data_IF_571700105009
#
_entry.id   IF_571700105009
#
_cell.length_a   1.000
_cell.length_b   1.000
_cell.length_c   1.000
_cell.angle_alpha   90.00
_cell.angle_beta   90.00
_cell.angle_gamma   90.00
#
_symmetry.space_group_name_H-M   'P 1'
#
loop_
_entity.id
_entity.type
_entity.pdbx_description
1 polymer ?
#
# COMPACT_ATOMS: atom_id res chain seq x y z
N UNK A 1 16.54 -4.15 21.69
CA UNK A 1 14.79 -2.82 21.71
C UNK A 1 14.71 -3.08 20.75
N UNK A 2 13.39 -3.33 20.40
CA UNK A 2 12.22 -2.95 19.19
C UNK A 2 11.16 -2.08 20.18
N UNK A 3 10.38 -1.32 19.25
CA UNK A 3 9.49 -0.21 19.44
C UNK A 3 8.98 0.81 18.54
N UNK A 4 8.61 1.97 18.47
CA UNK A 4 7.94 2.83 17.74
C UNK A 4 9.29 4.21 18.00
N UNK A 5 9.51 5.08 17.25
CA UNK A 5 10.28 6.73 17.28
C UNK A 5 9.03 7.47 17.97
N UNK A 6 9.44 7.26 19.63
CA UNK A 6 9.24 8.98 19.97
C UNK A 6 8.93 10.10 18.88
N UNK A 7 7.70 10.85 19.00
CA UNK A 7 7.46 11.58 17.92
C UNK A 7 8.21 12.78 17.63
N UNK A 8 9.40 13.44 16.91
CA UNK A 8 9.96 14.69 16.10
C UNK A 8 11.66 13.48 17.01
N UNK A 9 11.66 12.85 17.22
CA UNK A 9 12.77 12.37 17.70
C UNK A 9 13.32 10.64 17.26
N UNK A 10 14.75 10.46 17.43
CA UNK A 10 14.99 9.20 16.86
C UNK A 10 14.98 8.01 17.91
N UNK A 11 14.65 8.40 19.41
CA UNK A 11 14.70 7.39 20.54
C UNK A 11 13.58 6.48 20.54
N UNK A 12 13.73 5.06 20.54
CA UNK A 12 13.07 4.33 19.95
C UNK A 12 12.05 4.03 21.68
N UNK A 13 10.61 3.96 21.41
CA UNK A 13 10.07 3.99 23.00
C UNK A 13 9.78 2.44 22.78
N UNK A 14 10.13 1.60 23.42
CA UNK A 14 9.83 0.07 24.09
C UNK A 14 8.63 -0.19 23.63
N UNK A 15 8.21 -1.03 22.37
CA UNK A 15 6.79 -1.88 22.63
C UNK A 15 7.22 -3.00 22.01
N UNK A 16 6.05 -3.75 22.63
CA UNK A 16 5.79 -5.39 22.52
C UNK A 16 4.76 -5.60 21.96
N UNK A 17 3.41 -4.69 22.24
CA UNK A 17 2.44 -5.25 22.33
C UNK A 17 1.84 -3.51 21.55
N UNK A 18 1.18 -3.35 20.64
CA UNK A 18 0.23 -2.52 19.40
C UNK A 18 -1.13 -3.52 19.71
N UNK A 19 -1.90 -2.27 20.15
CA UNK A 19 -3.44 -2.64 19.91
C UNK A 19 -3.56 -2.75 18.94
N UNK A 20 -3.40 -2.56 17.81
CA UNK A 20 -3.37 -2.68 15.40
C UNK A 20 -2.18 -3.64 15.45
N UNK A 21 -2.05 -4.44 16.29
CA UNK A 21 -0.69 -5.29 15.86
C UNK A 21 -1.64 -6.59 16.03
N UNK A 22 -0.53 -7.47 15.55
CA UNK A 22 -1.44 -9.09 15.97
C UNK A 22 -0.49 -9.52 16.93
N UNK A 23 -0.77 -10.73 17.59
CA UNK A 23 0.19 -11.51 18.09
C UNK A 23 0.94 -11.86 18.04
N UNK A 24 1.11 -12.27 16.83
CA UNK A 24 2.81 -13.16 16.06
C UNK A 24 3.57 -11.99 15.98
N UNK A 25 3.46 -10.82 16.43
CA UNK A 25 4.34 -9.16 16.06
C UNK A 25 5.42 -10.39 17.34
N UNK A 26 5.32 -9.99 18.18
CA UNK A 26 6.04 -10.11 19.91
C UNK A 26 6.69 -11.31 19.47
N UNK A 27 6.60 -12.73 18.74
CA UNK A 27 7.31 -13.81 18.36
C UNK A 27 8.53 -13.49 17.41
N UNK A 28 8.07 -12.76 16.10
CA UNK A 28 8.77 -12.61 15.43
C UNK A 28 9.81 -11.49 15.76
N UNK A 29 9.52 -10.34 16.22
CA UNK A 29 10.44 -9.25 16.87
C UNK A 29 11.09 -10.10 17.81
N UNK A 30 10.61 -10.38 18.98
CA UNK A 30 11.91 -11.63 19.39
C UNK A 30 12.63 -12.44 18.47
N UNK A 31 12.36 -13.30 17.94
CA UNK A 31 13.54 -14.34 17.07
C UNK A 31 14.08 -13.22 16.51
N UNK A 32 13.63 -12.41 15.71
CA UNK A 32 14.51 -11.35 15.26
C UNK A 32 16.00 -11.17 16.08
N UNK A 33 15.54 -10.75 17.11
CA UNK A 33 16.64 -9.77 18.24
C UNK A 33 17.52 -10.95 18.84
N UNK A 34 17.01 -12.13 18.79
CA UNK A 34 17.67 -12.93 19.17
C UNK A 34 19.06 -13.40 18.57
N UNK A 35 18.74 -14.05 16.97
CA UNK A 35 19.18 -14.07 16.03
C UNK A 35 20.35 -13.04 15.82
N UNK A 36 20.42 -11.68 16.02
CA UNK A 36 20.55 -10.51 15.86
C UNK A 36 21.84 -10.41 16.90
N UNK A 37 21.48 -10.87 17.95
CA UNK A 37 22.31 -11.01 18.90
C UNK A 37 23.35 -12.15 19.16
N UNK A 38 22.57 -13.25 19.05
CA UNK A 38 23.85 -14.56 18.47
C UNK A 38 24.61 -14.28 17.44
N UNK A 39 24.14 -13.40 16.14
CA UNK A 39 25.14 -13.55 15.50
C UNK A 39 25.93 -12.23 14.85
N UNK A 40 25.75 -11.22 15.89
CA UNK A 40 26.20 -10.35 15.96
C UNK A 40 25.77 -9.12 14.93
N UNK A 41 24.73 -8.93 14.75
CA UNK A 41 24.01 -7.89 13.43
C UNK A 41 23.70 -6.80 14.43
N UNK A 42 24.47 -5.75 13.60
CA UNK A 42 24.25 -4.51 14.39
C UNK A 42 23.04 -3.68 13.88
N UNK A 43 22.39 -3.15 14.60
CA UNK A 43 21.37 -2.15 13.94
C UNK A 43 21.85 -1.05 13.85
N UNK A 44 20.60 -0.44 12.99
CA UNK A 44 21.01 1.02 12.36
C UNK A 44 21.19 2.21 13.07
N UNK A 45 21.74 3.08 13.18
CA UNK A 45 21.73 4.28 14.17
C UNK A 45 21.48 5.57 13.17
N UNK A 46 20.43 6.41 13.25
CA UNK A 46 19.88 7.49 11.83
C UNK A 46 20.53 8.41 12.50
N UNK A 47 21.50 8.60 13.45
CA UNK A 47 22.08 9.57 14.00
C UNK A 47 23.58 9.50 13.09
N UNK A 48 24.07 8.43 13.21
CA UNK A 48 25.76 8.28 12.94
C UNK A 48 25.63 7.65 11.29
N UNK A 49 24.35 6.50 10.67
CA UNK A 49 23.79 6.44 9.54
C UNK A 49 24.89 4.68 9.32
N UNK A 50 25.48 4.13 10.63
CA UNK A 50 26.29 3.25 10.72
C UNK A 50 25.11 1.90 11.50
N UNK A 51 25.65 0.58 10.87
CA UNK A 51 24.76 -0.30 11.33
C UNK A 51 23.63 -1.18 10.36
N UNK A 52 23.36 -2.31 10.64
CA UNK A 52 22.76 -2.95 8.92
C UNK A 52 21.39 -2.76 9.42
N UNK A 53 20.49 -3.40 10.25
CA UNK A 53 19.12 -3.70 10.12
C UNK A 53 18.14 -2.68 10.78
N UNK A 54 17.61 -1.61 10.02
CA UNK A 54 16.45 -0.51 10.12
C UNK A 54 15.54 -0.40 10.90
N UNK A 55 14.67 -1.32 9.80
CA UNK A 55 13.04 -1.33 10.51
C UNK A 55 12.87 -3.37 10.68
N UNK A 56 11.80 -3.60 10.81
CA UNK A 56 11.15 -4.83 10.30
C UNK A 56 9.50 -4.35 10.47
N UNK A 57 9.42 -4.46 8.85
CA UNK A 57 7.85 -4.52 8.40
C UNK A 57 6.91 -5.63 8.74
N UNK A 58 6.11 -5.80 9.17
CA UNK A 58 5.18 -7.14 9.53
C UNK A 58 3.69 -6.57 8.81
N UNK A 59 3.53 -7.69 7.46
CA UNK A 59 2.17 -7.41 7.72
C UNK A 59 1.51 -8.89 7.80
N UNK A 60 -0.19 -8.44 8.04
CA UNK A 60 -1.14 -9.81 8.69
C UNK A 60 -1.86 -9.65 7.33
N UNK A 61 -2.66 -10.47 6.70
CA UNK A 61 -4.05 -10.98 6.50
C UNK A 61 -5.09 -11.35 7.25
N UNK A 62 -5.85 -10.29 7.80
CA UNK A 62 -6.63 -10.47 8.53
C UNK A 62 -7.84 -11.72 8.18
N UNK A 63 -8.15 -11.91 6.75
CA UNK A 63 -8.60 -12.94 6.57
C UNK A 63 -7.93 -13.81 6.02
N UNK A 64 -7.09 -13.98 5.69
CA UNK A 64 -6.11 -15.33 5.43
C UNK A 64 -5.40 -15.81 6.97
N UNK A 65 -5.15 -15.20 7.69
CA UNK A 65 -3.73 -15.39 8.54
C UNK A 65 -2.52 -15.62 7.45
N UNK A 66 -2.05 -14.92 6.48
CA UNK A 66 -0.90 -14.98 5.94
C UNK A 66 0.12 -14.03 6.44
N UNK A 67 1.15 -14.00 6.73
CA UNK A 67 2.26 -13.27 7.66
C UNK A 67 3.47 -13.26 6.31
N UNK A 68 3.81 -11.60 6.29
CA UNK A 68 5.24 -11.28 5.74
C UNK A 68 6.11 -10.66 6.39
N UNK A 69 7.03 -10.98 6.55
CA UNK A 69 8.51 -10.40 7.18
C UNK A 69 9.35 -9.57 6.05
N UNK A 70 9.32 -8.32 5.87
CA UNK A 70 10.68 -7.73 5.00
C UNK A 70 11.09 -6.91 6.56
N UNK A 71 12.45 -7.50 6.23
CA UNK A 71 13.94 -6.78 6.75
C UNK A 71 14.58 -5.19 6.03
N UNK A 72 14.34 -4.24 6.82
CA UNK A 72 14.60 -3.02 5.98
C UNK A 72 16.12 -3.00 6.15
N UNK A 73 17.39 -2.99 5.41
CA UNK A 73 18.46 -2.81 5.63
C UNK A 73 19.57 -2.03 5.22
N UNK A 74 20.63 -1.21 5.75
CA UNK A 74 21.24 -0.20 5.60
C UNK A 74 22.83 -1.39 4.72
N UNK A 75 22.61 -2.02 3.10
CA UNK A 75 22.92 -3.01 2.87
C UNK A 75 22.76 -3.93 2.08
N UNK A 76 23.47 -4.92 1.03
CA UNK A 76 23.42 -5.78 -0.22
C UNK A 76 22.51 -6.72 0.05
N UNK A 77 23.56 -7.55 1.88
CA UNK A 77 22.68 -8.92 2.06
C UNK A 77 22.67 -8.81 3.32
N UNK A 78 21.48 -9.53 4.38
CA UNK A 78 21.45 -9.84 5.20
C UNK A 78 22.37 -11.04 5.93
N UNK A 79 23.52 -10.86 7.02
CA UNK A 79 24.29 -11.96 7.02
C UNK A 79 23.31 -12.97 8.31
N UNK A 80 24.02 -14.25 7.31
CA UNK A 80 22.91 -16.22 8.05
C UNK A 80 21.44 -15.30 7.38
N UNK A 81 21.15 -15.52 6.72
CA UNK A 81 19.53 -14.88 6.49
C UNK A 81 18.77 -16.24 6.23
N UNK A 82 19.44 -17.32 5.52
CA UNK A 82 19.06 -18.86 5.09
C UNK A 82 18.72 -18.99 7.34
N UNK A 83 19.41 -19.13 7.58
CA UNK A 83 18.98 -19.37 8.99
C UNK A 83 17.83 -18.79 10.03
N UNK A 84 17.76 -17.65 9.51
CA UNK A 84 16.41 -16.34 10.05
C UNK A 84 15.52 -17.39 9.36
N UNK A 85 15.54 -17.36 8.14
CA UNK A 85 14.26 -17.83 7.53
C UNK A 85 14.25 -19.42 7.76
N UNK A 86 14.56 -20.01 8.14
CA UNK A 86 14.51 -21.24 8.44
C UNK A 86 13.70 -21.16 9.94
N UNK A 87 14.40 -20.09 10.50
CA UNK A 87 13.38 -20.04 12.05
C UNK A 87 11.84 -19.54 11.84
N UNK A 88 11.88 -18.41 11.64
CA UNK A 88 10.76 -17.57 10.86
C UNK A 88 9.65 -18.36 9.98
N UNK A 89 9.59 -19.30 9.14
CA UNK A 89 9.10 -20.05 8.53
C UNK A 89 8.14 -20.84 9.25
N UNK A 90 8.62 -21.34 10.49
CA UNK A 90 7.85 -22.31 11.30
C UNK A 90 7.18 -22.06 12.04
N UNK A 91 6.51 -20.27 11.74
CA UNK A 91 5.80 -19.31 12.53
C UNK A 91 4.33 -19.74 11.75
N UNK A 92 3.45 -19.98 12.29
CA UNK A 92 2.20 -20.76 11.06
C UNK A 92 1.42 -19.28 10.58
N UNK A 93 1.04 -19.71 9.39
CA UNK A 93 0.92 -18.60 8.39
C UNK A 93 1.81 -17.90 7.69
N UNK A 94 3.15 -18.05 7.83
CA UNK A 94 4.46 -17.07 7.54
C UNK A 94 4.50 -17.65 6.25
N UNK A 95 4.54 -16.45 5.08
CA UNK A 95 4.23 -16.79 3.70
C UNK A 95 4.80 -16.11 2.59
N UNK A 96 5.29 -14.83 3.27
CA UNK A 96 6.81 -14.40 2.63
C UNK A 96 7.32 -13.81 3.53
N UNK A 97 8.80 -13.80 2.94
CA UNK A 97 10.38 -13.44 3.89
C UNK A 97 10.84 -12.72 2.74
N UNK A 98 11.23 -11.43 2.98
CA UNK A 98 11.55 -10.13 2.25
C UNK A 98 13.09 -9.93 2.40
N UNK A 99 13.46 -8.96 1.95
CA UNK A 99 14.52 -8.31 2.43
C UNK A 99 14.61 -6.74 1.25
N UNK A 100 14.61 -5.59 2.01
CA UNK A 100 14.44 -4.59 1.45
C UNK A 100 15.75 -3.95 1.51
N UNK A 101 16.18 -3.16 0.60
CA UNK A 101 17.49 -2.60 0.83
C UNK A 101 17.14 -1.02 1.09
N UNK A 102 17.46 -0.55 1.89
CA UNK A 102 17.72 1.60 2.07
C UNK A 102 18.85 1.98 2.58
N UNK A 103 19.43 2.48 1.99
CA UNK A 103 20.39 3.10 1.89
C UNK A 103 21.23 4.99 2.41
N UNK A 104 19.83 4.87 1.66
CA UNK A 104 19.21 6.61 2.17
C UNK A 104 19.25 6.78 3.49
N UNK A 105 20.26 8.40 3.52
CA UNK A 105 20.05 9.00 4.80
C UNK A 105 18.54 10.04 4.94
N UNK A 106 17.55 9.67 4.73
CA UNK A 106 16.21 10.11 4.63
C UNK A 106 15.38 9.59 5.29
N UNK A 107 14.07 10.14 6.24
CA UNK A 107 13.15 9.53 6.76
C UNK A 107 11.96 8.24 6.10
N UNK A 108 12.55 8.30 4.97
CA UNK A 108 11.78 7.18 3.88
C UNK A 108 12.19 5.77 4.34
N UNK A 109 11.41 5.10 5.13
CA UNK A 109 11.56 3.54 5.82
C UNK A 109 11.58 2.51 4.65
N UNK A 110 11.10 2.33 3.51
CA UNK A 110 11.52 1.54 2.61
C UNK A 110 11.90 1.90 1.76
N UNK A 111 13.01 1.12 0.75
CA UNK A 111 13.85 1.42 -0.17
C UNK A 111 13.14 0.95 -1.40
N UNK A 112 13.56 1.17 -2.93
CA UNK A 112 12.77 0.46 -4.30
C UNK A 112 13.24 -1.04 -4.32
N UNK A 113 14.49 -1.47 -3.87
CA UNK A 113 14.71 -2.74 -4.23
C UNK A 113 14.49 -3.99 -3.17
N UNK A 114 13.71 -5.24 -3.72
CA UNK A 114 13.08 -5.91 -2.66
C UNK A 114 13.54 -7.06 -3.08
N UNK A 115 14.34 -7.96 -2.00
CA UNK A 115 14.65 -9.42 -2.52
C UNK A 115 13.76 -10.50 -1.50
N UNK A 116 13.27 -11.28 -2.10
CA UNK A 116 12.16 -12.72 -1.52
C UNK A 116 13.45 -13.33 -1.35
N UNK A 117 13.26 -13.66 -0.31
CA UNK A 117 14.50 -14.70 1.13
C UNK A 117 13.51 -16.09 0.79
N UNK A 118 12.68 -15.87 0.98
CA UNK A 118 11.44 -17.09 1.02
C UNK A 118 10.04 -16.84 0.63
N UNK A 119 9.51 -17.80 0.31
CA UNK A 119 7.85 -17.73 0.01
C UNK A 119 7.50 -16.74 -0.70
N UNK A 120 6.40 -16.26 -1.18
CA UNK A 120 5.86 -15.15 -1.93
C UNK A 120 6.63 -14.05 -1.96
N UNK A 121 6.71 -13.09 -3.10
CA UNK A 121 6.85 -11.54 -3.09
C UNK A 121 5.87 -10.80 -1.99
N UNK A 122 4.79 -11.38 -1.83
CA UNK A 122 3.34 -10.58 -1.31
C UNK A 122 2.63 -11.58 -0.52
N UNK A 123 1.93 -11.04 0.34
CA UNK A 123 0.58 -11.75 1.00
C UNK A 123 -0.76 -11.40 0.16
N UNK A 124 -1.66 -11.94 0.68
CA UNK A 124 -3.01 -11.82 0.18
C UNK A 124 -3.93 -11.53 1.67
N UNK A 125 -5.12 -10.80 1.04
CA UNK A 125 -5.80 -10.13 2.18
C UNK A 125 -7.74 -9.87 0.93
N UNK A 126 -7.77 -9.53 2.04
CA UNK A 126 -9.66 -9.10 1.62
C UNK A 126 -10.22 -7.73 2.46
N UNK A 127 -10.80 -6.99 1.19
CA UNK A 127 -11.66 -6.14 1.60
C UNK A 127 -12.80 -6.23 1.37
N UNK A 128 -13.67 -6.81 2.17
CA UNK A 128 -14.92 -7.40 1.33
C UNK A 128 -14.59 -8.39 1.00
N UNK A 129 -15.10 -8.52 -0.08
CA UNK A 129 -15.32 -9.50 -1.25
C UNK A 129 -13.98 -9.35 -2.24
N UNK A 130 -13.54 -8.18 -2.44
CA UNK A 130 -12.33 -8.14 -3.37
C UNK A 130 -11.36 -8.77 -2.59
N UNK A 131 -10.05 -9.74 -3.13
CA UNK A 131 -9.00 -9.93 -3.02
C UNK A 131 -8.05 -9.50 -3.64
N UNK A 132 -6.72 -9.04 -2.66
CA UNK A 132 -5.98 -8.62 -2.77
C UNK A 132 -4.77 -8.35 -2.62
N UNK A 133 -3.33 -9.20 -3.34
CA UNK A 133 -1.94 -9.19 -3.28
C UNK A 133 -1.37 -7.62 -2.60
N UNK A 134 -0.59 -8.36 -1.77
CA UNK A 134 0.31 -6.98 -0.99
C UNK A 134 1.48 -7.53 -0.93
N UNK A 135 2.30 -6.29 -1.31
CA UNK A 135 3.68 -6.48 -2.09
C UNK A 135 4.39 -5.51 -0.04
N UNK A 136 5.63 -5.67 -0.21
CA UNK A 136 6.37 -4.86 0.98
C UNK A 136 6.14 -3.13 0.82
N UNK A 137 6.01 -2.79 -0.74
CA UNK A 137 5.77 -1.63 -0.95
C UNK A 137 4.48 -0.64 -1.37
N UNK A 138 3.80 -1.79 -1.11
CA UNK A 138 1.97 -1.62 -1.34
C UNK A 138 2.01 -0.48 -0.11
N UNK A 139 1.15 0.41 -0.39
CA UNK A 139 0.03 0.60 0.82
C UNK A 139 -0.87 0.01 1.21
N UNK A 140 -1.29 -0.46 2.30
CA UNK A 140 -2.21 -1.13 2.85
C UNK A 140 -3.27 -0.70 3.97
N UNK A 141 -4.22 -0.27 4.78
CA UNK A 141 -4.85 0.30 5.35
C UNK A 141 -4.27 -0.83 6.52
N UNK A 142 -4.05 -0.30 8.09
CA UNK A 142 -3.71 -0.85 9.10
C UNK A 142 -4.65 -1.73 10.02
N UNK A 143 -5.98 -1.01 9.61
CA UNK A 143 -7.38 -1.39 10.39
C UNK A 143 -8.06 -2.06 9.48
N UNK A 144 -7.99 -3.55 9.46
CA UNK A 144 -8.64 -4.03 8.28
C UNK A 144 -10.08 -4.02 8.43
N UNK A 145 -10.77 -3.38 9.93
CA UNK A 145 -12.43 -4.02 10.50
C UNK A 145 -12.56 -2.38 9.27
N UNK A 146 -12.13 -1.15 10.13
CA UNK A 146 -12.46 -0.08 10.21
C UNK A 146 -12.18 0.53 8.38
N UNK A 147 -11.22 -0.20 7.45
CA UNK A 147 -11.01 -0.36 6.05
C UNK A 147 -12.22 -0.46 5.65
N UNK A 148 -12.99 -1.68 5.80
CA UNK A 148 -14.45 -2.05 5.84
C UNK A 148 -15.59 -1.13 5.76
N UNK A 149 -15.34 -0.64 7.01
CA UNK A 149 -16.05 0.49 6.97
C UNK A 149 -16.23 1.79 6.05
N UNK A 150 -14.85 2.31 6.43
CA UNK A 150 -14.76 3.13 5.42
C UNK A 150 -14.92 3.03 3.80
N UNK A 151 -14.53 2.15 3.28
CA UNK A 151 -15.04 1.66 2.06
C UNK A 151 -16.19 1.76 2.05
N UNK A 152 -17.16 1.01 2.98
CA UNK A 152 -18.80 0.95 2.63
C UNK A 152 -19.34 2.40 2.65
N UNK A 153 -18.71 3.40 3.34
CA UNK A 153 -19.36 4.76 3.94
C UNK A 153 -18.97 5.38 2.50
N UNK A 154 -17.68 5.58 1.48
CA UNK A 154 -17.32 5.93 0.41
C UNK A 154 -18.03 5.39 -0.52
N UNK A 155 -18.45 4.48 -0.88
CA UNK A 155 -19.22 3.38 -1.55
C UNK A 155 -20.99 4.36 -1.53
N UNK A 156 -21.19 4.29 -0.26
CA UNK A 156 -22.80 4.91 0.30
C UNK A 156 -22.51 6.53 0.13
N UNK A 157 -21.59 7.29 0.08
CA UNK A 157 -21.55 8.29 -0.38
C UNK A 157 -21.70 8.51 -2.06
N UNK A 158 -20.91 8.17 -2.80
CA UNK A 158 -20.57 7.31 -4.01
C UNK A 158 -21.93 7.76 -4.65
N UNK A 159 -23.07 6.93 -4.10
CA UNK A 159 -24.12 6.82 -4.67
C UNK A 159 -24.44 5.77 -6.19
N UNK A 160 -23.60 5.00 -6.35
CA UNK A 160 -23.46 4.15 -7.13
C UNK A 160 -24.86 3.82 -7.61
N UNK A 161 -25.53 3.02 -8.85
CA UNK A 161 -26.15 2.67 -9.63
C UNK A 161 -25.91 1.83 -10.51
N UNK A 162 -24.41 1.34 -10.97
CA UNK A 162 -24.36 0.85 -12.10
C UNK A 162 -24.02 1.61 -13.23
N UNK A 163 -24.37 2.66 -13.20
CA UNK A 163 -24.28 3.53 -14.90
C UNK A 163 -22.96 4.54 -14.62
N UNK A 164 -22.92 4.55 -13.53
CA UNK A 164 -21.26 5.74 -13.09
C UNK A 164 -20.16 5.68 -13.82
N UNK A 165 -19.73 6.71 -14.01
CA UNK A 165 -18.07 6.77 -14.43
C UNK A 165 -17.28 7.62 -13.03
N UNK A 166 -16.49 6.18 -12.25
CA UNK A 166 -15.57 6.98 -11.13
C UNK A 166 -14.37 7.16 -11.18
N UNK A 167 -13.71 8.33 -10.98
CA UNK A 167 -12.52 8.51 -10.56
C UNK A 167 -11.74 8.33 -9.34
N UNK A 168 -11.06 7.66 -9.43
CA UNK A 168 -9.89 7.36 -8.00
C UNK A 168 -8.53 8.05 -8.26
N UNK A 169 -8.40 8.96 -7.61
CA UNK A 169 -7.40 9.92 -8.08
C UNK A 169 -5.93 9.70 -7.15
N UNK A 170 -6.24 9.27 -5.97
CA UNK A 170 -4.61 8.51 -5.49
C UNK A 170 -5.13 6.83 -5.08
N UNK A 171 -5.17 5.74 -6.23
CA UNK A 171 -5.27 5.02 -6.23
C UNK A 171 -4.97 3.79 -5.36
N UNK A 172 -3.33 4.07 -5.69
CA UNK A 172 -2.50 2.97 -4.62
C UNK A 172 -2.21 1.79 -5.64
N UNK A 173 -2.73 0.68 -5.13
CA UNK A 173 -2.26 -0.66 -5.13
C UNK A 173 -4.06 -1.18 -5.89
N UNK A 174 -5.01 0.05 -5.84
CA UNK A 174 -6.43 -0.11 -6.34
C UNK A 174 -7.60 -0.45 -5.69
N UNK A 175 -7.10 -0.30 -4.02
CA UNK A 175 -8.10 -0.94 -3.30
C UNK A 175 -9.15 -0.60 -2.73
N UNK A 176 -9.41 1.24 -3.37
CA UNK A 176 -10.62 1.73 -3.21
C UNK A 176 -11.44 1.65 -4.89
N UNK A 177 -10.32 1.58 -5.37
CA UNK A 177 -10.69 1.75 -6.90
C UNK A 177 -11.94 0.06 -7.17
N UNK A 178 -11.06 -0.72 -6.89
CA UNK A 178 -11.71 -1.75 -7.20
C UNK A 178 -13.13 -2.64 -5.85
N UNK A 179 -12.96 -1.92 -4.89
CA UNK A 179 -14.17 -1.88 -4.12
C UNK A 179 -15.45 -1.13 -4.93
N UNK A 180 -15.36 0.26 -5.51
CA UNK A 180 -16.38 1.12 -5.73
C UNK A 180 -16.72 0.04 -7.54
N UNK A 181 -15.79 -0.28 -7.87
CA UNK A 181 -15.88 -1.49 -9.74
C UNK A 181 -16.84 -2.71 -9.61
N UNK A 182 -17.45 -3.03 -8.22
CA UNK A 182 -18.92 -3.66 -7.79
C UNK A 182 -19.67 -3.31 -7.81
N UNK A 183 -20.09 -1.58 -8.21
CA UNK A 183 -21.36 -0.81 -8.39
C UNK A 183 -20.84 -0.09 -9.55
N UNK A 184 -20.04 0.12 -9.73
CA UNK A 184 -20.16 1.47 -10.78
C UNK A 184 -19.64 0.66 -12.22
N UNK A 185 -19.77 1.22 -13.31
CA UNK A 185 -20.06 1.33 -14.66
C UNK A 185 -18.46 1.16 -15.30
N UNK A 186 -18.24 2.16 -14.68
CA UNK A 186 -16.33 2.16 -14.83
C UNK A 186 -15.90 3.07 -14.03
N UNK A 187 -14.49 2.51 -13.51
CA UNK A 187 -13.63 3.15 -12.86
C UNK A 187 -12.24 3.18 -13.43
N UNK A 188 -11.83 4.16 -13.10
CA UNK A 188 -10.63 5.12 -13.31
C UNK A 188 -9.73 5.12 -12.39
N UNK A 189 -8.57 4.80 -12.02
CA UNK A 189 -7.52 4.54 -11.02
C UNK A 189 -6.30 5.22 -11.27
N UNK A 190 -6.05 6.74 -10.67
CA UNK A 190 -4.67 7.26 -11.32
C UNK A 190 -3.92 7.06 -9.99
N UNK A 191 -2.33 7.19 -10.24
CA UNK A 191 -1.30 6.58 -9.32
C UNK A 191 -0.07 7.29 -9.73
N UNK A 192 1.18 7.78 -9.11
CA UNK A 192 2.25 8.34 -9.32
C UNK A 192 3.19 7.17 -9.59
N UNK A 193 2.70 6.28 -8.54
CA UNK A 193 3.45 4.81 -8.38
C UNK A 193 3.87 4.21 -9.40
N UNK A 194 4.63 4.05 -10.71
CA UNK A 194 4.20 2.75 -11.68
C UNK A 194 3.59 1.53 -10.57
N UNK A 195 4.80 0.81 -9.98
CA UNK A 195 5.15 -0.32 -9.50
C UNK A 195 2.74 -0.37 -8.16
N UNK A 196 2.58 0.46 -7.91
CA UNK A 196 1.39 0.37 -7.16
C UNK A 196 0.59 -0.12 -8.75
N UNK A 197 0.48 1.04 -9.87
CA UNK A 197 -0.45 0.70 -10.73
C UNK A 197 -0.39 -0.28 -11.75
N UNK A 198 1.00 -0.92 -11.32
CA UNK A 198 1.06 -3.06 -11.81
C UNK A 198 0.36 -3.81 -10.65
N UNK A 199 0.64 -3.39 -9.43
CA UNK A 199 -0.35 -4.22 -8.27
C UNK A 199 -1.72 -3.78 -8.29
N UNK A 200 -2.39 -3.02 -8.64
CA UNK A 200 -3.59 -2.73 -9.08
C UNK A 200 -4.27 -3.54 -10.26
N UNK A 201 -3.54 -3.20 -11.26
CA UNK A 201 -4.05 -4.13 -12.36
C UNK A 201 -3.88 -5.77 -12.14
N UNK A 202 -2.58 -5.96 -11.69
CA UNK A 202 -2.91 -7.67 -10.94
C UNK A 202 -3.90 -7.95 -10.25
N UNK A 203 -4.29 -6.64 -9.24
CA UNK A 203 -5.48 -7.32 -8.63
C UNK A 203 -6.86 -6.79 -9.08
N UNK A 204 -7.17 -6.06 -9.98
CA UNK A 204 -8.19 -6.34 -10.94
C UNK A 204 -8.28 -7.69 -11.66
N UNK A 205 -7.15 -8.11 -12.32
CA UNK A 205 -6.94 -9.02 -12.76
C UNK A 205 -7.10 -10.66 -11.96
N UNK A 206 -6.91 -10.24 -10.42
CA UNK A 206 -6.88 -11.45 -9.77
C UNK A 206 -8.92 -11.78 -9.11
N UNK A 207 -9.14 -10.70 -9.63
CA UNK A 207 -11.04 -10.74 -9.32
C UNK A 207 -11.47 -10.54 -10.46
N UNK A 208 -11.31 -10.61 -11.07
CA UNK A 208 -12.31 -10.97 -12.57
C UNK A 208 -12.48 -9.32 -12.66
N UNK A 209 -11.84 -8.60 -12.29
CA UNK A 209 -12.97 -6.87 -12.54
C UNK A 209 -12.11 -6.76 -13.73
N UNK A 210 -13.15 -6.62 -14.82
CA UNK A 210 -12.61 -5.75 -16.27
C UNK A 210 -13.07 -4.40 -16.65
N UNK A 211 -14.03 -3.82 -15.60
CA UNK A 211 -14.73 -2.55 -15.86
C UNK A 211 -13.48 -1.13 -14.45
N UNK A 212 -12.26 -1.66 -14.68
CA UNK A 212 -11.35 -0.58 -13.79
C UNK A 212 -9.89 -0.44 -14.91
N UNK A 213 -9.77 1.13 -14.70
CA UNK A 213 -8.41 1.07 -15.65
C UNK A 213 -7.52 1.88 -14.88
N UNK A 214 -5.92 1.59 -15.32
CA UNK A 214 -5.50 2.17 -14.48
C UNK A 214 -3.77 2.82 -14.95
N UNK A 215 -3.97 4.29 -14.60
CA UNK A 215 -2.87 5.27 -15.44
C UNK A 215 -2.03 5.86 -14.52
N UNK A 216 -0.64 5.29 -14.78
CA UNK A 216 0.38 6.40 -14.08
C UNK A 216 0.65 7.98 -14.22
N UNK A 217 0.84 8.77 -13.42
CA UNK A 217 0.57 9.84 -13.69
C UNK A 217 -0.20 10.76 -12.64
N UNK A 218 0.80 11.82 -12.50
CA UNK A 218 -0.39 12.53 -11.60
C UNK A 218 -1.79 13.06 -11.75
N UNK A 219 -2.78 13.43 -10.96
CA UNK A 219 -4.14 13.23 -11.49
C UNK A 219 -4.60 14.22 -11.81
N UNK A 220 -3.74 15.76 -11.45
CA UNK A 220 -4.01 17.20 -12.50
C UNK A 220 -3.44 17.11 -13.77
N UNK A 221 -2.84 16.38 -14.54
CA UNK A 221 -2.29 15.79 -15.88
C UNK A 221 -3.02 14.88 -16.59
N UNK A 222 -3.06 13.31 -15.91
CA UNK A 222 -4.07 12.62 -16.67
C UNK A 222 -5.58 12.82 -16.84
N UNK A 223 -6.19 13.22 -15.88
CA UNK A 223 -7.37 13.81 -15.80
C UNK A 223 -8.02 14.44 -16.89
N UNK A 224 -7.31 15.68 -16.95
CA UNK A 224 -7.65 16.71 -18.30
C UNK A 224 -7.26 15.68 -19.69
N UNK A 225 -6.23 15.06 -19.92
CA UNK A 225 -5.48 14.81 -20.82
C UNK A 225 -6.59 13.21 -21.32
N UNK A 226 -7.10 12.92 -20.59
CA UNK A 226 -7.79 11.84 -20.87
C UNK A 226 -9.30 12.02 -21.70
N UNK A 227 -9.81 13.35 -20.89
CA UNK A 227 -11.00 13.99 -21.68
C UNK A 227 -11.04 14.61 -22.97
N UNK A 228 -9.69 15.30 -22.85
CA UNK A 228 -9.16 16.08 -24.50
C UNK A 228 -9.04 14.73 -25.51
N UNK A 229 -8.66 14.04 -25.18
CA UNK A 229 -7.64 12.68 -26.00
C UNK A 229 -9.83 12.12 -26.29
N UNK A 230 -10.88 11.87 -25.11
CA UNK A 230 -11.91 11.03 -25.91
C UNK A 230 -12.91 12.06 -26.59
N UNK A 231 -12.78 13.84 -26.08
CA UNK A 231 -13.41 14.69 -27.33
C UNK A 231 -12.97 14.46 -28.62
N UNK A 232 -11.68 14.16 -28.56
CA UNK A 232 -10.94 14.30 -30.32
C UNK A 232 -11.21 12.93 -31.00
N UNK A 233 -11.12 11.75 -30.07
CA UNK A 233 -11.88 10.56 -30.53
C UNK A 233 -13.28 10.20 -30.88
N UNK A 234 -14.61 11.16 -30.27
CA UNK A 234 -15.41 11.10 -30.16
C UNK A 234 -16.57 12.22 -30.93
N UNK A 235 -15.75 13.34 -31.36
CA UNK A 235 -16.21 14.10 -33.04
C UNK A 235 -16.59 15.53 -31.70
N UNK A 236 -15.78 16.00 -30.67
CA UNK A 236 -16.01 16.83 -30.04
C UNK A 236 -16.73 16.28 -28.47
N UNK A 237 -17.68 14.75 -28.26
CA UNK A 237 -18.90 15.10 -27.28
C UNK A 237 -18.02 15.11 -26.18
N UNK A 238 -18.62 16.09 -24.62
CA UNK A 238 -17.69 15.70 -23.80
C UNK A 238 -18.15 14.64 -23.09
N UNK A 239 -17.02 13.98 -22.34
CA UNK A 239 -17.71 13.17 -21.32
C UNK A 239 -17.18 13.52 -19.71
N UNK A 240 -17.67 13.46 -18.56
CA UNK A 240 -17.38 13.74 -17.96
C UNK A 240 -17.50 12.06 -16.58
N UNK A 241 -16.42 12.85 -15.91
CA UNK A 241 -16.91 11.83 -14.55
C UNK A 241 -17.86 12.21 -13.66
N UNK A 242 -19.02 11.31 -13.59
CA UNK A 242 -19.53 11.15 -12.42
C UNK A 242 -19.52 11.40 -10.93
N UNK A 243 -18.94 10.70 -10.60
CA UNK A 243 -18.15 10.80 -9.46
C UNK A 243 -16.66 10.79 -9.32
N UNK A 244 -15.65 11.80 -8.64
CA UNK A 244 -14.70 11.58 -8.02
C UNK A 244 -14.53 11.21 -6.56
N UNK A 245 -13.47 10.09 -6.53
CA UNK A 245 -13.19 9.75 -5.32
C UNK A 245 -11.54 10.14 -5.11
N UNK A 246 -11.59 10.65 -3.44
CA UNK A 246 -10.23 11.14 -3.28
C UNK A 246 -9.45 10.62 -1.91
N UNK A 247 -8.43 10.14 -1.75
CA UNK A 247 -7.75 9.66 -0.72
C UNK A 247 -6.29 9.84 -0.42
N UNK A 248 -6.08 11.80 -0.44
CA UNK A 248 -5.08 12.67 -0.62
C UNK A 248 -4.10 12.13 0.86
N UNK A 249 -3.12 12.12 0.32
CA UNK A 249 -1.30 12.23 1.88
C UNK A 249 -2.06 13.31 2.51
N UNK A 250 -1.45 13.40 4.12
CA UNK A 250 -1.94 14.47 4.97
C UNK A 250 -1.80 15.77 4.71
N UNK A 251 -1.30 15.90 3.81
CA UNK A 251 -1.34 17.71 3.24
C UNK A 251 -2.47 17.98 2.37
N UNK A 252 -3.60 17.42 2.52
CA UNK A 252 -4.31 17.47 0.94
C UNK A 252 -4.39 17.10 -0.22
N UNK A 253 -4.75 17.62 -1.00
CA UNK A 253 -5.42 17.86 -2.46
C UNK A 253 -4.29 19.20 -3.18
N UNK A 254 -3.30 18.78 -4.08
CA UNK A 254 -2.85 19.86 -4.68
C UNK A 254 -3.40 20.71 -5.11
N UNK A 255 -3.37 22.11 -5.50
CA UNK A 255 -4.97 22.95 -5.78
C UNK A 255 -4.76 23.20 -7.38
N UNK A 256 -3.72 22.95 -7.79
CA UNK A 256 -4.52 22.30 -9.64
C UNK A 256 -5.08 21.25 -9.62
N UNK A 257 -4.88 20.23 -8.44
CA UNK A 257 -5.91 19.09 -8.74
C UNK A 257 -7.16 19.80 -8.14
N UNK A 258 -7.56 20.41 -7.38
CA UNK A 258 -8.81 20.97 -6.48
C UNK A 258 -9.43 21.81 -8.26
N UNK A 259 -8.80 22.45 -8.85
CA UNK A 259 -9.32 23.65 -10.15
C UNK A 259 -9.42 22.54 -10.93
N UNK A 260 -8.93 21.08 -11.32
CA UNK A 260 -8.80 20.14 -12.02
C UNK A 260 -10.74 19.64 -11.87
N UNK A 261 -10.76 19.28 -10.55
CA UNK A 261 -12.33 18.69 -10.25
C UNK A 261 -13.15 19.73 -10.24
N UNK A 262 -13.30 20.75 -10.06
CA UNK A 262 -14.16 21.70 -10.09
C UNK A 262 -14.22 22.00 -11.94
N UNK A 263 -13.34 21.83 -12.33
CA UNK A 263 -13.65 22.03 -14.37
C UNK A 263 -13.96 20.75 -14.24
N UNK A 264 -14.02 19.38 -13.92
CA UNK A 264 -14.81 18.17 -14.17
C UNK A 264 -16.60 18.24 -13.82
N UNK A 265 -16.53 18.95 -13.15
CA UNK A 265 -18.21 18.97 -12.43
C UNK A 265 -18.91 17.70 -12.40
N UNK A 266 -17.95 17.22 -11.60
CA UNK A 266 -18.87 15.40 -11.38
C UNK A 266 -20.38 15.99 -10.34
N UNK A 267 -20.86 15.16 -10.79
CA UNK A 267 -21.76 14.92 -9.61
C UNK A 267 -21.40 14.86 -8.19
N UNK A 268 -20.65 14.28 -7.72
CA UNK A 268 -20.17 13.64 -6.45
C UNK A 268 -18.80 14.01 -6.17
N UNK A 269 -18.26 14.38 -5.05
CA UNK A 269 -17.14 14.32 -4.52
C UNK A 269 -17.09 13.27 -3.44
N UNK A 270 -16.34 12.44 -3.25
CA UNK A 270 -16.39 11.80 -2.16
C UNK A 270 -14.70 11.73 -1.28
N UNK A 271 -14.36 12.13 -0.13
CA UNK A 271 -13.04 12.97 0.40
C UNK A 271 -13.18 12.06 1.61
#
# INVERSE_FOLDING_TARGET
MTGFYAGRTHQIIPNTECALGVKQNREILEMIVDFMNIHHITTYDETTGEGLLRHVLIRYGFRTGEIMVCLIINGDNFPKSEKLVDNLREIPGMTSITLNVNRERTNVILGREIKVLWGQAYITDYIGNVKYQISPLSFYQVNPVQTENLYGQALEYAGLHGNETVWDLYCGIGTISLFLAQKAKQVYGVEIIPQAIEDAKRNAALNGIENAQFFVGKSEEVLPQYYENYAKEHGGEKAYADVIVVDPPRKGCDETLLETMIQMQPERIVY
#
